data_IF_294864669493
#
_entry.id   IF_294864669493
#
_cell.length_a   1.000
_cell.length_b   1.000
_cell.length_c   1.000
_cell.angle_alpha   90.00
_cell.angle_beta   90.00
_cell.angle_gamma   90.00
#
_symmetry.space_group_name_H-M   'P 1'
#
loop_
_entity.id
_entity.type
_entity.pdbx_description
1 polymer ?
#
# COMPACT_ATOMS: atom_id res chain seq x y z
N UNK A 1 6.90 0.53 -7.41
CA UNK A 1 6.58 1.16 -8.39
C UNK A 1 7.28 2.01 -8.28
N UNK A 2 7.02 2.87 -7.42
CA UNK A 2 8.54 4.37 -6.69
C UNK A 2 9.66 4.09 -7.38
N UNK A 3 10.25 2.73 -6.57
CA UNK A 3 11.74 2.33 -6.70
C UNK A 3 12.02 2.03 -7.84
N UNK A 4 11.13 1.65 -8.94
CA UNK A 4 11.31 0.98 -10.09
C UNK A 4 11.44 2.35 -11.52
N UNK A 5 10.27 3.32 -10.76
CA UNK A 5 10.71 4.57 -11.60
C UNK A 5 11.47 5.84 -11.36
N UNK A 6 12.46 5.42 -9.80
CA UNK A 6 12.85 6.32 -9.84
C UNK A 6 13.00 8.00 -9.17
N UNK A 7 11.32 7.36 -8.55
CA UNK A 7 10.83 8.32 -8.20
C UNK A 7 10.26 8.40 -6.07
N UNK A 8 10.07 9.56 -6.16
CA UNK A 8 9.94 9.36 -4.43
C UNK A 8 8.37 8.78 -4.14
N UNK A 9 8.15 8.37 -2.91
CA UNK A 9 7.38 7.96 -2.29
C UNK A 9 6.70 8.72 -1.33
N UNK A 10 4.81 8.48 -1.38
CA UNK A 10 4.82 9.21 -0.42
C UNK A 10 3.00 8.24 -0.10
N UNK A 11 3.21 7.72 1.29
CA UNK A 11 2.10 6.80 1.99
C UNK A 11 1.39 7.43 2.51
N UNK A 12 -0.22 7.41 2.68
CA UNK A 12 -1.71 7.67 3.30
C UNK A 12 -2.10 6.86 3.44
N UNK A 13 -3.38 7.34 4.23
CA UNK A 13 -4.48 6.04 4.13
C UNK A 13 -6.05 6.99 4.19
N UNK A 14 -7.05 6.53 3.61
CA UNK A 14 -8.17 7.06 3.51
C UNK A 14 -8.50 7.64 5.21
N UNK A 15 -8.39 6.86 6.05
CA UNK A 15 -9.04 7.10 7.94
C UNK A 15 -8.04 7.86 8.26
N UNK A 16 -6.83 8.70 7.51
CA UNK A 16 -6.44 9.59 7.64
C UNK A 16 -6.48 10.81 7.51
N UNK A 17 -6.85 10.96 6.04
CA UNK A 17 -7.34 11.94 5.18
C UNK A 17 -8.71 12.88 5.73
N UNK A 18 -8.87 12.76 6.93
CA UNK A 18 -10.18 13.48 7.47
C UNK A 18 -10.74 14.92 7.01
N UNK A 19 -9.99 15.97 6.21
CA UNK A 19 -10.12 16.95 5.95
C UNK A 19 -9.63 17.00 5.22
N UNK A 20 -9.95 18.38 4.12
CA UNK A 20 -9.81 18.49 2.70
C UNK A 20 -8.35 18.91 2.73
N UNK A 21 -7.81 19.76 3.76
CA UNK A 21 -6.47 20.57 3.60
C UNK A 21 -5.29 19.19 4.34
N UNK A 22 -6.12 18.42 4.74
CA UNK A 22 -4.55 17.20 5.01
C UNK A 22 -4.49 16.68 3.42
N UNK A 23 -5.01 16.15 2.31
CA UNK A 23 -4.76 15.85 1.00
C UNK A 23 -4.21 17.16 0.41
N UNK A 24 -4.60 17.85 0.39
CA UNK A 24 -4.07 19.34 -0.12
C UNK A 24 -3.24 19.07 0.42
N UNK A 25 -2.15 19.07 1.49
CA UNK A 25 -1.17 19.90 1.99
C UNK A 25 0.05 18.46 1.59
N UNK A 26 -0.58 17.10 1.09
CA UNK A 26 0.32 16.28 0.75
C UNK A 26 0.55 16.55 -0.70
N UNK A 27 -0.73 16.75 -1.46
CA UNK A 27 -0.46 17.51 -3.02
C UNK A 27 0.02 18.42 -3.51
N UNK A 28 -0.01 19.22 -2.84
CA UNK A 28 1.61 20.77 -3.18
C UNK A 28 2.70 20.18 -2.74
N UNK A 29 2.63 19.49 -2.05
CA UNK A 29 4.30 19.12 -2.06
C UNK A 29 4.94 17.71 -2.34
N UNK A 30 4.19 17.42 -3.37
CA UNK A 30 4.69 16.34 -4.32
C UNK A 30 5.48 17.20 -5.37
N UNK A 31 6.78 16.33 -5.58
CA UNK A 31 7.51 16.11 -6.91
C UNK A 31 7.31 15.82 -8.17
N UNK A 32 7.76 16.44 -9.26
CA UNK A 32 7.04 15.40 -10.75
C UNK A 32 7.47 14.38 -10.99
N UNK A 33 6.44 13.39 -11.07
CA UNK A 33 6.73 12.19 -10.98
C UNK A 33 6.54 11.37 -9.64
N UNK A 34 6.49 11.87 -8.72
CA UNK A 34 6.10 11.25 -7.60
C UNK A 34 5.18 10.53 -7.56
N UNK A 35 5.38 9.76 -6.30
CA UNK A 35 4.15 8.33 -6.30
C UNK A 35 3.72 8.42 -5.09
N UNK A 36 2.31 8.89 -5.02
CA UNK A 36 1.01 8.74 -4.02
C UNK A 36 0.38 7.81 -3.76
N UNK A 37 0.59 7.47 -2.50
CA UNK A 37 -0.18 5.68 -2.42
C UNK A 37 -1.09 5.95 -1.04
N UNK A 38 -2.61 5.74 -1.59
CA UNK A 38 -3.33 5.51 -0.44
C UNK A 38 -4.14 4.28 0.03
N UNK A 39 -3.80 4.25 1.04
CA UNK A 39 -4.53 2.56 1.38
C UNK A 39 -5.71 2.95 2.08
N UNK A 40 -6.64 2.17 2.14
CA UNK A 40 -8.15 1.61 2.45
C UNK A 40 -9.03 2.63 2.00
N UNK A 41 -8.18 3.34 0.67
CA UNK A 41 -8.99 4.60 -0.24
C UNK A 41 -10.76 4.36 -0.39
N UNK A 42 -11.09 3.44 0.22
CA UNK A 42 -12.77 3.40 0.35
C UNK A 42 -13.41 3.87 1.09
N UNK A 43 -12.25 4.56 1.76
CA UNK A 43 -12.44 5.21 3.37
C UNK A 43 -11.86 6.67 3.56
N UNK A 44 -12.35 6.98 2.54
CA UNK A 44 -11.82 8.85 2.22
C UNK A 44 -13.23 9.19 2.31
N UNK A 45 -13.31 10.51 3.12
CA UNK A 45 -14.25 11.36 3.43
C UNK A 45 -14.59 11.98 1.75
N UNK A 46 -15.97 12.28 2.06
CA UNK A 46 -16.65 12.60 0.24
C UNK A 46 -15.93 13.65 -0.02
N UNK A 47 -15.94 14.65 1.12
CA UNK A 47 -15.41 16.16 0.69
C UNK A 47 -13.47 15.96 0.26
N UNK A 48 -13.11 14.85 0.68
CA UNK A 48 -11.41 14.51 0.24
C UNK A 48 -11.52 14.23 -0.89
N UNK A 49 -12.59 13.16 -1.39
CA UNK A 49 -12.70 12.70 -2.61
C UNK A 49 -12.76 13.56 -3.52
N UNK A 50 -13.88 15.17 -3.74
CA UNK A 50 -13.92 15.90 -4.08
C UNK A 50 -12.70 16.57 -4.80
N UNK A 51 -11.58 16.44 -3.69
CA UNK A 51 -10.53 17.78 -3.69
C UNK A 51 -9.65 17.01 -4.61
N UNK A 52 -9.94 15.43 -4.29
CA UNK A 52 -9.09 14.09 -5.35
C UNK A 52 -9.32 14.02 -6.69
N UNK A 53 -10.37 14.22 -7.40
CA UNK A 53 -11.00 14.35 -8.81
C UNK A 53 -10.13 15.24 -9.39
N UNK A 54 -10.22 16.72 -9.13
CA UNK A 54 -9.33 17.31 -10.35
C UNK A 54 -8.17 17.37 -10.40
N UNK A 55 -7.19 16.93 -9.31
CA UNK A 55 -6.06 16.71 -9.06
C UNK A 55 -5.87 15.46 -10.01
N UNK A 56 -6.59 14.15 -9.95
CA UNK A 56 -6.46 12.87 -11.14
C UNK A 56 -6.60 13.78 -12.58
N UNK A 57 -7.26 14.23 -13.01
CA UNK A 57 -7.90 14.58 -14.23
C UNK A 57 -6.80 15.52 -14.53
N UNK A 58 -6.78 16.96 -14.27
CA UNK A 58 -6.03 17.66 -14.59
C UNK A 58 -4.67 18.08 -13.91
N UNK A 59 -5.16 17.88 -13.08
CA UNK A 59 -3.62 17.89 -12.14
C UNK A 59 -3.42 19.23 -11.49
N UNK A 60 -4.43 19.93 -10.69
CA UNK A 60 -4.75 21.43 -10.47
C UNK A 60 -5.32 20.93 -9.01
N UNK A 61 -5.42 21.15 -8.37
CA UNK A 61 -6.71 21.40 -6.50
C UNK A 61 -7.07 23.22 -6.47
N UNK A 62 -8.04 22.78 -6.56
CA UNK A 62 -9.21 24.28 -6.00
C UNK A 62 -9.40 24.38 -4.63
N UNK A 63 -8.78 25.55 -3.79
CA UNK A 63 -8.88 25.29 -2.46
C UNK A 63 -9.60 26.73 -1.84
N UNK A 64 -10.34 26.94 -1.34
CA UNK A 64 -11.44 27.62 -1.00
C UNK A 64 -10.98 28.44 0.48
N UNK A 65 -10.07 29.59 0.31
CA UNK A 65 -9.32 30.51 1.16
C UNK A 65 -10.44 31.26 1.80
N UNK A 66 -10.32 31.79 3.23
CA UNK A 66 -11.27 32.11 3.67
C UNK A 66 -12.73 31.66 4.45
N UNK A 67 -13.15 32.67 5.12
CA UNK A 67 -14.52 32.13 5.19
C UNK A 67 -15.58 33.16 4.88
N UNK A 68 -17.15 33.07 4.89
CA UNK A 68 -18.22 33.40 4.71
C UNK A 68 -18.20 34.34 3.57
N UNK A 69 -18.43 35.21 2.96
CA UNK A 69 -18.49 36.19 1.58
C UNK A 69 -17.39 36.69 1.16
N UNK A 70 -15.82 36.38 1.85
CA UNK A 70 -14.65 36.89 1.44
C UNK A 70 -14.34 35.91 1.16
N UNK A 71 -14.58 34.49 1.36
CA UNK A 71 -14.00 33.62 0.84
C UNK A 71 -13.38 33.13 -1.25
N UNK A 72 -12.73 33.39 -0.91
CA UNK A 72 -12.05 32.79 -2.51
C UNK A 72 -11.75 31.28 -3.03
N UNK A 73 -11.73 31.48 -3.93
CA UNK A 73 -11.38 30.10 -4.82
C UNK A 73 -9.79 30.26 -5.42
N UNK A 74 -8.65 29.54 -4.47
CA UNK A 74 -7.52 29.45 -5.49
C UNK A 74 -7.44 28.33 -6.16
N UNK A 75 -7.01 28.48 -7.29
CA UNK A 75 -6.35 27.35 -7.71
C UNK A 75 -5.26 27.08 -7.86
N UNK A 76 -4.58 25.88 -7.69
CA UNK A 76 -2.66 25.49 -7.65
C UNK A 76 -2.81 24.53 -8.75
N UNK A 77 -2.18 24.53 -9.98
CA UNK A 77 -1.15 23.56 -10.35
C UNK A 77 -0.30 22.29 -9.79
N UNK A 78 -0.53 21.25 -9.73
CA UNK A 78 0.08 20.43 -9.30
C UNK A 78 0.98 19.60 -10.39
N UNK A 79 2.11 19.22 -9.64
CA UNK A 79 2.84 18.76 -10.45
C UNK A 79 2.51 17.29 -11.14
N UNK A 80 2.73 16.71 -12.41
CA UNK A 80 2.14 15.45 -12.72
C UNK A 80 2.77 13.92 -11.64
N UNK A 81 2.12 13.27 -11.31
CA UNK A 81 1.90 12.23 -10.24
C UNK A 81 0.93 11.15 -10.52
N UNK A 82 1.98 9.83 -10.04
CA UNK A 82 1.32 8.52 -9.74
C UNK A 82 0.69 8.46 -8.58
N UNK A 83 -1.10 8.25 -9.07
CA UNK A 83 -1.78 7.86 -7.74
C UNK A 83 -1.88 6.11 -7.49
N UNK A 84 -1.65 5.53 -6.40
CA UNK A 84 -2.04 4.39 -6.59
C UNK A 84 -2.61 4.44 -5.14
N UNK A 85 -4.05 3.74 -5.24
CA UNK A 85 -5.13 3.58 -4.55
C UNK A 85 -5.37 1.88 -4.13
N UNK A 86 -5.12 1.53 -2.64
CA UNK A 86 -5.80 0.48 -2.22
C UNK A 86 -6.74 0.15 -1.42
N UNK A 87 -7.61 -0.66 -1.83
CA UNK A 87 -9.11 -1.09 -1.03
C UNK A 87 -9.35 -2.61 -0.85
N UNK A 88 -9.37 -3.08 0.18
CA UNK A 88 -9.96 -4.19 0.32
C UNK A 88 -11.41 -4.33 0.17
N UNK A 89 -12.08 -3.77 -0.22
CA UNK A 89 -13.68 -3.26 -0.34
C UNK A 89 -13.90 -2.67 -1.82
N UNK A 90 -13.61 -2.91 -2.83
CA UNK A 90 -14.20 -2.30 -4.30
C UNK A 90 -15.02 -2.05 -4.45
N UNK A 91 -16.43 -2.95 -3.77
CA UNK A 91 -17.38 -2.39 -3.96
C UNK A 91 -18.26 -0.78 -3.01
N UNK A 92 -17.31 -0.94 -2.07
CA UNK A 92 -17.76 0.42 -1.44
C UNK A 92 -16.99 2.13 -1.78
N UNK A 93 -15.91 1.53 -2.98
CA UNK A 93 -15.24 2.65 -3.73
C UNK A 93 -16.45 3.30 -4.54
N UNK A 94 -16.60 4.79 -4.55
CA UNK A 94 -17.35 5.75 -5.16
C UNK A 94 -17.51 5.12 -6.87
N UNK A 95 -18.29 5.12 -7.42
CA UNK A 95 -17.78 4.98 -8.74
C UNK A 95 -17.29 6.18 -9.68
N UNK A 96 -17.33 7.34 -9.06
CA UNK A 96 -16.79 8.57 -10.25
C UNK A 96 -15.15 8.63 -9.41
N UNK A 97 -15.09 8.18 -8.11
CA UNK A 97 -13.75 7.99 -7.60
C UNK A 97 -12.88 6.74 -8.53
N UNK A 98 -13.65 5.50 -8.69
CA UNK A 98 -13.23 4.19 -9.35
C UNK A 98 -12.78 4.32 -10.65
N UNK A 99 -13.49 4.82 -11.69
CA UNK A 99 -13.58 5.05 -13.20
C UNK A 99 -12.58 6.03 -13.36
N UNK A 100 -12.31 6.55 -12.64
CA UNK A 100 -10.55 7.77 -12.62
C UNK A 100 -9.73 6.78 -12.94
N UNK A 101 -9.49 5.57 -11.98
CA UNK A 101 -8.26 4.92 -12.51
C UNK A 101 -8.16 4.13 -13.33
N UNK A 102 -6.91 4.59 -14.35
CA UNK A 102 -6.83 4.39 -15.46
C UNK A 102 -6.24 2.51 -15.64
N UNK A 103 -6.15 1.72 -14.38
CA UNK A 103 -5.47 0.37 -14.16
C UNK A 103 -6.00 -0.48 -13.08
N UNK A 104 -6.78 -0.91 -13.64
CA UNK A 104 -7.68 -2.16 -12.37
C UNK A 104 -6.75 -3.19 -11.83
N UNK A 105 -6.25 -3.11 -10.93
CA UNK A 105 -5.39 -4.32 -10.54
C UNK A 105 -6.25 -4.85 -9.61
N UNK A 106 -6.52 -6.77 -9.65
CA UNK A 106 -6.97 -7.35 -8.58
C UNK A 106 -5.73 -7.63 -8.10
N UNK A 107 -4.82 -8.28 -6.78
CA UNK A 107 -4.39 -9.13 -6.44
C UNK A 107 -4.76 -10.57 -5.60
N UNK A 108 -4.78 -11.75 -6.11
CA UNK A 108 -5.35 -13.06 -6.01
C UNK A 108 -3.93 -13.41 -4.50
N UNK A 109 -4.75 -14.45 -4.34
CA UNK A 109 -3.36 -15.07 -3.46
C UNK A 109 -2.87 -15.93 -4.04
N UNK A 110 -1.60 -16.33 -3.26
CA UNK A 110 -0.16 -16.52 -4.03
C UNK A 110 -0.37 -18.38 -3.52
N UNK A 111 0.25 -18.84 -4.94
CA UNK A 111 0.13 -20.32 -4.88
C UNK A 111 1.31 -20.51 -3.48
N UNK A 112 1.58 -22.05 -3.56
CA UNK A 112 2.51 -22.47 -1.79
C UNK A 112 3.78 -21.94 -2.40
N UNK A 113 4.35 -22.56 -4.44
CA UNK A 113 5.52 -22.02 -4.76
C UNK A 113 6.06 -21.24 -4.29
N UNK A 114 4.98 -20.15 -5.13
CA UNK A 114 5.34 -18.48 -5.03
C UNK A 114 5.81 -18.25 -3.60
N UNK A 115 4.58 -18.57 -2.29
CA UNK A 115 5.19 -17.95 -1.22
C UNK A 115 6.00 -18.95 -0.23
N UNK A 116 6.82 -19.66 -1.02
CA UNK A 116 7.95 -20.10 -0.57
C UNK A 116 9.11 -19.78 -0.69
N UNK A 117 8.69 -19.58 -2.43
CA UNK A 117 10.30 -18.42 -2.72
C UNK A 117 10.18 -17.06 -1.72
N UNK A 118 9.01 -16.71 -1.89
CA UNK A 118 9.04 -15.51 -1.00
C UNK A 118 10.15 -15.81 0.17
N UNK A 119 9.22 -16.60 1.04
CA UNK A 119 10.20 -17.57 2.48
C UNK A 119 11.57 -17.35 2.17
N UNK A 120 12.34 -18.07 1.12
CA UNK A 120 13.39 -18.33 1.32
C UNK A 120 14.25 -17.37 0.80
N UNK A 121 13.80 -16.37 0.45
CA UNK A 121 14.43 -14.66 0.09
C UNK A 121 14.58 -14.40 1.36
N UNK A 122 13.08 -14.05 1.94
CA UNK A 122 12.95 -13.51 3.36
C UNK A 122 13.77 -13.73 4.36
N UNK A 123 14.31 -15.12 4.50
CA UNK A 123 14.93 -15.86 6.08
C UNK A 123 16.43 -15.53 5.19
N UNK A 124 16.47 -16.04 4.11
CA UNK A 124 18.28 -15.16 3.85
C UNK A 124 18.33 -13.83 4.17
N UNK A 125 17.52 -12.62 3.90
CA UNK A 125 17.33 -11.45 4.51
C UNK A 125 17.73 -11.45 5.65
N UNK A 126 16.96 -12.17 6.38
CA UNK A 126 16.73 -12.23 7.99
C UNK A 126 18.14 -12.87 8.55
N UNK A 127 19.02 -13.68 7.77
CA UNK A 127 20.09 -14.68 8.53
C UNK A 127 19.56 -15.61 8.86
N UNK A 128 17.98 -16.36 8.74
CA UNK A 128 16.82 -17.35 9.09
C UNK A 128 17.52 -18.50 8.05
N UNK A 129 18.08 -19.27 9.32
CA UNK A 129 18.62 -21.14 8.04
C UNK A 129 16.94 -21.79 7.72
N UNK A 130 16.54 -21.47 7.13
CA UNK A 130 15.69 -22.49 6.88
C UNK A 130 15.57 -23.23 5.18
N UNK A 131 15.11 -24.53 5.66
CA UNK A 131 15.36 -25.54 4.38
C UNK A 131 14.29 -25.46 3.22
N UNK A 132 13.83 -25.68 2.52
CA UNK A 132 12.73 -26.29 1.21
C UNK A 132 12.01 -26.64 2.26
N UNK A 133 11.93 -27.76 2.90
CA UNK A 133 10.77 -28.65 3.82
C UNK A 133 10.14 -27.40 4.65
N UNK A 134 10.87 -26.95 5.26
CA UNK A 134 10.62 -25.39 6.27
C UNK A 134 9.93 -24.46 5.77
N UNK A 135 10.41 -24.47 4.25
CA UNK A 135 9.52 -22.92 3.67
C UNK A 135 8.59 -23.48 3.05
N UNK A 136 7.91 -25.07 2.67
CA UNK A 136 7.11 -25.61 2.72
C UNK A 136 5.75 -25.60 3.01
N UNK A 137 6.15 -26.12 4.22
CA UNK A 137 5.41 -26.23 5.54
C UNK A 137 4.39 -24.69 5.75
N UNK A 138 5.43 -23.86 6.14
CA UNK A 138 5.06 -22.35 6.53
C UNK A 138 4.64 -22.04 5.64
N UNK A 139 4.64 -21.98 4.12
CA UNK A 139 3.70 -22.04 2.61
C UNK A 139 2.53 -22.31 2.79
N UNK A 140 1.91 -23.75 2.88
CA UNK A 140 1.22 -24.26 2.86
C UNK A 140 0.29 -23.74 4.78
N UNK A 141 0.25 -23.57 5.55
CA UNK A 141 -0.16 -22.78 6.90
C UNK A 141 -0.20 -21.53 6.29
N UNK A 142 0.36 -20.92 5.79
CA UNK A 142 0.32 -19.61 4.76
C UNK A 142 -1.18 -18.81 4.67
N UNK A 143 -2.22 -19.57 4.02
CA UNK A 143 -3.33 -19.30 3.20
C UNK A 143 -3.13 -18.36 2.06
N UNK A 144 -2.27 -18.29 1.28
CA UNK A 144 -2.17 -17.90 -0.15
C UNK A 144 -1.65 -16.29 0.45
N UNK A 145 -1.21 -15.77 1.71
CA UNK A 145 -1.06 -14.65 2.08
C UNK A 145 0.42 -14.47 2.49
N UNK A 146 1.36 -13.21 1.84
CA UNK A 146 2.74 -13.02 2.18
C UNK A 146 2.94 -12.56 3.43
N UNK A 147 2.11 -11.88 3.95
CA UNK A 147 1.83 -11.25 5.27
C UNK A 147 1.89 -12.20 6.51
N UNK A 148 1.08 -12.78 5.99
CA UNK A 148 1.03 -14.00 7.04
C UNK A 148 2.20 -15.25 7.15
N UNK A 149 2.78 -15.31 5.72
CA UNK A 149 4.01 -16.39 5.91
C UNK A 149 4.88 -15.47 6.43
N UNK A 150 5.48 -14.28 6.01
CA UNK A 150 6.40 -13.72 6.79
C UNK A 150 6.05 -13.52 8.59
N UNK A 151 4.89 -13.59 8.66
CA UNK A 151 4.61 -13.63 10.53
C UNK A 151 4.78 -15.15 10.92
N UNK A 152 4.60 -15.85 10.23
CA UNK A 152 5.11 -17.16 10.18
C UNK A 152 6.20 -17.57 10.86
N UNK A 153 7.23 -17.05 9.55
CA UNK A 153 8.51 -17.44 9.63
C UNK A 153 9.32 -16.76 10.34
N UNK A 154 9.20 -15.63 11.23
CA UNK A 154 9.62 -15.02 12.45
C UNK A 154 9.32 -15.72 13.65
N UNK A 155 8.41 -15.90 13.59
CA UNK A 155 7.34 -16.80 14.59
C UNK A 155 8.46 -17.77 15.16
N UNK A 156 8.53 -18.53 13.78
CA UNK A 156 9.20 -19.84 13.31
C UNK A 156 10.77 -19.87 13.60
N UNK A 157 11.65 -18.99 13.19
CA UNK A 157 12.88 -18.31 13.66
C UNK A 157 13.29 -17.82 14.91
N UNK A 158 12.11 -17.43 15.69
CA UNK A 158 12.46 -17.14 16.86
C UNK A 158 12.18 -18.32 18.00
N UNK A 159 11.27 -19.08 17.71
CA UNK A 159 11.54 -20.69 18.64
C UNK A 159 12.48 -21.76 18.40
N UNK A 160 13.18 -21.28 16.93
CA UNK A 160 14.15 -21.97 17.05
C UNK A 160 15.53 -21.69 17.43
N UNK A 161 15.58 -20.32 17.42
CA UNK A 161 16.73 -19.62 18.06
C UNK A 161 16.48 -20.18 19.50
N UNK A 162 15.61 -20.63 20.42
CA UNK A 162 15.36 -20.79 21.75
C UNK A 162 15.42 -22.21 21.57
N UNK A 163 14.98 -23.10 20.66
CA UNK A 163 15.19 -24.48 20.85
C UNK A 163 16.88 -24.89 20.31
N UNK A 164 17.94 -23.67 20.16
CA UNK A 164 19.71 -24.29 19.33
C UNK A 164 19.23 -24.78 18.03
N UNK A 165 18.11 -24.72 17.28
CA UNK A 165 17.83 -25.80 15.88
C UNK A 165 18.85 -25.16 15.02
N UNK A 166 19.87 -25.83 14.56
CA UNK A 166 20.61 -25.34 13.26
C UNK A 166 19.57 -24.85 12.00
N UNK A 167 19.08 -25.63 11.99
CA UNK A 167 18.15 -25.26 10.76
C UNK A 167 16.48 -25.43 11.16
N UNK A 168 15.64 -24.50 10.55
CA UNK A 168 14.38 -24.82 10.23
C UNK A 168 13.98 -25.68 9.15
N UNK A 169 13.33 -26.81 9.49
CA UNK A 169 12.82 -27.78 8.80
C UNK A 169 11.43 -28.07 8.73
N UNK A 170 10.91 -29.16 8.24
CA UNK A 170 9.61 -29.30 8.32
C UNK A 170 8.68 -29.07 9.72
N UNK A 171 9.43 -30.08 10.40
CA UNK A 171 9.42 -30.79 11.80
C UNK A 171 9.13 -29.55 12.77
N UNK A 172 9.76 -28.49 12.35
CA UNK A 172 10.24 -27.26 13.80
C UNK A 172 8.93 -26.34 12.87
N UNK A 173 8.81 -25.92 11.65
CA UNK A 173 7.93 -25.40 11.07
C UNK A 173 6.20 -25.46 11.14
#
# INVERSE_FOLDING_TARGET
VARELGANFRATSGPVLAKSGDLAAILTNLGDRDVLFIDEIHRLNPLVEEILYPAMEDFELDLIIGEGPSARSVRIELPKFTLIGATTRTGLLATPLRDRFGIPARLNFYGAEDLQKILERAARLMGAPLDHGGAAEIARRSRGTPRVAGRLLRRVRDFAAVQGAATIDAALA
#
